data_IF_188996775464
#
_entry.id   IF_188996775464
#
_cell.length_a   1.000
_cell.length_b   1.000
_cell.length_c   1.000
_cell.angle_alpha   90.00
_cell.angle_beta   90.00
_cell.angle_gamma   90.00
#
_symmetry.space_group_name_H-M   'P 1'
#
loop_
_entity.id
_entity.type
_entity.pdbx_description
1 polymer ?
#
# COMPACT_ATOMS: atom_id res chain seq x y z
N UNK A 1 -25.99 -58.23 16.98
CA UNK A 1 -24.79 -57.40 17.68
C UNK A 1 -25.16 -56.52 16.62
N UNK A 2 -25.66 -55.02 16.68
CA UNK A 2 -25.42 -54.40 15.61
C UNK A 2 -24.55 -53.74 15.85
N UNK A 3 -23.33 -53.81 14.28
CA UNK A 3 -22.49 -53.34 14.08
C UNK A 3 -22.72 -51.81 14.40
N UNK A 4 -21.86 -51.38 14.90
CA UNK A 4 -21.70 -49.89 15.42
C UNK A 4 -21.59 -49.03 14.06
N UNK A 5 -22.41 -48.00 13.66
CA UNK A 5 -22.58 -47.41 12.11
C UNK A 5 -21.11 -46.21 12.61
N UNK A 6 -20.23 -46.97 11.83
CA UNK A 6 -19.35 -45.40 11.39
C UNK A 6 -19.95 -44.14 11.12
N UNK A 7 -19.28 -43.45 11.71
CA UNK A 7 -19.57 -41.52 11.61
C UNK A 7 -19.96 -41.18 9.98
N UNK A 8 -18.73 -41.51 9.42
CA UNK A 8 -19.19 -41.26 7.70
C UNK A 8 -19.87 -42.19 7.69
N UNK A 9 -20.77 -43.49 7.57
CA UNK A 9 -21.37 -44.25 7.36
C UNK A 9 -22.66 -43.84 7.80
N UNK A 10 -22.78 -42.96 8.66
CA UNK A 10 -24.41 -42.25 9.17
C UNK A 10 -24.26 -40.74 8.10
N UNK A 11 -23.72 -40.67 7.90
CA UNK A 11 -23.89 -39.10 6.79
C UNK A 11 -24.05 -39.63 5.25
N UNK A 12 -23.52 -40.68 5.02
CA UNK A 12 -23.56 -41.12 3.53
C UNK A 12 -24.80 -41.71 3.57
N UNK A 13 -25.28 -42.43 4.72
CA UNK A 13 -26.66 -42.80 4.65
C UNK A 13 -27.73 -42.00 5.41
N UNK A 14 -27.68 -40.87 5.28
CA UNK A 14 -28.71 -39.88 5.29
C UNK A 14 -28.82 -38.69 4.53
N UNK A 15 -30.08 -39.06 3.04
CA UNK A 15 -30.15 -38.17 2.40
C UNK A 15 -29.95 -36.74 2.48
N UNK A 16 -30.71 -36.24 3.83
CA UNK A 16 -30.81 -34.89 4.12
C UNK A 16 -29.34 -34.13 4.08
N UNK A 17 -28.84 -34.91 4.76
CA UNK A 17 -26.66 -34.22 5.35
C UNK A 17 -26.45 -34.45 3.96
N UNK A 18 -26.82 -35.44 2.94
CA UNK A 18 -25.82 -35.76 1.53
C UNK A 18 -26.54 -34.59 1.01
N UNK A 19 -27.65 -33.75 0.83
CA UNK A 19 -27.82 -33.15 0.05
C UNK A 19 -26.52 -31.76 0.35
N UNK A 20 -27.44 -31.40 1.46
CA UNK A 20 -26.71 -30.22 2.35
C UNK A 20 -25.01 -29.81 1.96
N UNK A 21 -24.33 -31.82 2.21
CA UNK A 21 -23.08 -31.41 1.71
C UNK A 21 -22.68 -31.57 0.62
N UNK A 22 -23.16 -31.96 -0.76
CA UNK A 22 -22.87 -32.22 -1.96
C UNK A 22 -22.94 -30.50 -2.44
N UNK A 23 -23.77 -29.87 -2.37
CA UNK A 23 -23.46 -28.20 -2.75
C UNK A 23 -22.40 -27.52 -2.15
N UNK A 24 -21.41 -28.52 -1.04
CA UNK A 24 -19.90 -27.67 -0.75
C UNK A 24 -19.30 -28.89 -0.58
N UNK A 25 -18.28 -28.44 -1.51
CA UNK A 25 -17.32 -29.97 -1.52
C UNK A 25 -16.23 -29.55 -0.46
N UNK A 26 -16.63 -30.73 0.47
CA UNK A 26 -16.16 -31.11 1.84
C UNK A 26 -15.12 -32.51 1.38
N UNK A 27 -14.49 -32.69 2.19
CA UNK A 27 -13.42 -33.96 2.44
C UNK A 27 -14.21 -34.68 3.99
N UNK A 28 -15.25 -35.46 4.21
CA UNK A 28 -15.53 -35.97 5.43
C UNK A 28 -14.07 -36.96 6.10
N UNK A 29 -14.04 -36.47 7.26
CA UNK A 29 -12.87 -37.73 8.03
C UNK A 29 -12.83 -38.36 9.13
N UNK A 30 -12.63 -39.16 9.26
CA UNK A 30 -12.88 -40.07 10.31
C UNK A 30 -11.73 -41.02 10.47
N UNK A 31 -10.92 -40.59 11.73
CA UNK A 31 -10.05 -41.60 12.58
C UNK A 31 -9.85 -42.11 13.66
N UNK A 32 -9.62 -43.36 13.12
CA UNK A 32 -9.73 -44.22 14.41
C UNK A 32 -7.87 -44.55 15.12
N UNK A 33 -7.48 -43.81 16.19
CA UNK A 33 -6.02 -44.33 16.16
C UNK A 33 -5.64 -45.36 17.03
N UNK A 34 -6.61 -46.25 17.30
CA UNK A 34 -5.92 -47.14 17.72
C UNK A 34 -5.96 -48.27 16.52
N UNK A 35 -6.22 -47.97 15.52
CA UNK A 35 -6.16 -48.91 13.78
C UNK A 35 -5.43 -48.05 13.50
N UNK A 36 -4.82 -46.55 13.58
CA UNK A 36 -3.97 -46.19 12.91
C UNK A 36 -4.67 -45.88 11.61
N UNK A 37 -5.90 -45.83 11.49
CA UNK A 37 -6.51 -45.63 10.14
C UNK A 37 -7.80 -44.47 9.89
N UNK A 38 -7.57 -43.68 8.27
CA UNK A 38 -7.64 -42.85 8.40
C UNK A 38 -8.93 -42.66 7.08
N UNK A 39 -10.12 -42.03 7.44
CA UNK A 39 -11.07 -42.75 6.17
C UNK A 39 -11.75 -41.20 5.67
N UNK A 40 -11.54 -41.27 4.36
CA UNK A 40 -11.81 -40.01 3.74
C UNK A 40 -12.93 -40.05 2.61
N UNK A 41 -13.63 -39.41 3.13
CA UNK A 41 -15.15 -39.26 2.07
C UNK A 41 -15.44 -37.91 1.40
N UNK A 42 -15.07 -38.35 -0.57
CA UNK A 42 -15.37 -37.22 -1.15
C UNK A 42 -16.57 -37.07 -1.32
N UNK A 43 -16.90 -36.18 -1.11
CA UNK A 43 -18.61 -35.11 -1.26
C UNK A 43 -18.98 -35.18 -2.58
N UNK A 44 -18.13 -35.36 -3.62
CA UNK A 44 -18.08 -34.68 -4.94
C UNK A 44 -17.96 -35.82 -5.66
N UNK A 45 -16.89 -36.55 -5.43
CA UNK A 45 -16.55 -37.95 -6.27
C UNK A 45 -17.81 -39.06 -5.62
N UNK A 46 -18.21 -39.17 -4.41
CA UNK A 46 -18.83 -40.21 -3.18
C UNK A 46 -18.08 -41.33 -3.43
N UNK A 47 -16.42 -41.27 -3.19
CA UNK A 47 -15.77 -42.02 -3.08
C UNK A 47 -15.21 -41.74 -1.74
N UNK A 48 -15.47 -43.33 -1.29
CA UNK A 48 -14.52 -43.42 0.49
C UNK A 48 -13.47 -44.09 0.42
N UNK A 49 -12.12 -43.42 0.57
CA UNK A 49 -10.77 -44.08 0.66
C UNK A 49 -10.64 -44.44 2.40
N UNK A 50 -10.07 -45.34 2.02
CA UNK A 50 -9.66 -45.91 3.87
C UNK A 50 -8.18 -45.88 3.54
N UNK A 51 -6.82 -45.57 4.44
CA UNK A 51 -5.97 -45.34 4.47
C UNK A 51 -5.17 -45.67 6.26
N UNK A 52 -4.66 -46.96 5.99
CA UNK A 52 -4.25 -47.56 6.99
C UNK A 52 -2.60 -47.34 7.19
N UNK A 53 -2.24 -47.54 8.47
CA UNK A 53 -1.38 -46.73 9.33
C UNK A 53 -0.50 -45.41 8.94
N UNK A 54 -1.91 -44.70 8.90
CA UNK A 54 -1.67 -43.45 8.55
C UNK A 54 -0.75 -42.78 9.60
N UNK A 55 -0.93 -42.39 10.47
CA UNK A 55 0.53 -41.53 11.02
C UNK A 55 1.90 -42.55 11.62
N UNK A 56 1.52 -44.13 11.48
CA UNK A 56 2.54 -44.96 12.00
C UNK A 56 3.57 -44.97 10.51
N UNK A 57 3.18 -44.88 9.55
CA UNK A 57 3.91 -45.12 8.18
C UNK A 57 4.82 -43.66 7.82
N UNK A 58 6.09 -44.20 7.62
CA UNK A 58 7.18 -43.43 6.93
C UNK A 58 7.19 -43.09 6.00
N UNK A 59 6.36 -44.18 4.93
CA UNK A 59 6.00 -44.02 3.60
C UNK A 59 5.46 -43.54 2.86
N UNK A 60 5.30 -42.20 1.96
CA UNK A 60 4.93 -41.15 1.47
C UNK A 60 3.93 -41.50 0.47
N UNK A 61 3.45 -42.60 0.91
CA UNK A 61 2.13 -43.09 -0.21
C UNK A 61 0.81 -42.52 -0.15
N UNK A 62 0.70 -41.64 1.30
CA UNK A 62 -0.32 -40.76 1.06
C UNK A 62 0.36 -39.10 1.60
N UNK A 63 1.41 -39.30 0.77
CA UNK A 63 1.90 -37.87 0.47
C UNK A 63 1.30 -36.79 0.03
N UNK A 64 0.12 -36.70 0.02
CA UNK A 64 -0.99 -35.51 -0.64
C UNK A 64 -0.28 -34.37 0.31
N UNK A 65 0.23 -34.16 1.82
CA UNK A 65 -0.27 -32.94 2.37
C UNK A 65 1.56 -32.86 2.47
N UNK A 66 1.61 -31.53 1.81
CA UNK A 66 2.84 -31.20 1.92
C UNK A 66 4.38 -31.37 3.41
N UNK A 67 5.52 -31.93 2.68
CA UNK A 67 6.32 -31.95 3.85
C UNK A 67 6.11 -31.26 5.32
N UNK A 68 6.42 -30.04 5.00
CA UNK A 68 6.00 -28.61 5.72
C UNK A 68 4.81 -28.71 6.80
N UNK A 69 3.65 -29.22 6.21
CA UNK A 69 2.20 -29.34 6.79
C UNK A 69 1.91 -30.34 7.26
N UNK A 70 2.63 -30.99 7.52
CA UNK A 70 2.23 -32.93 8.21
C UNK A 70 2.18 -32.82 9.26
N UNK A 71 3.09 -32.23 10.23
CA UNK A 71 2.69 -31.95 11.55
C UNK A 71 1.74 -31.56 11.92
N UNK A 72 0.62 -30.26 11.19
CA UNK A 72 -0.22 -30.06 12.01
C UNK A 72 -1.95 -31.15 11.74
N UNK A 73 -1.68 -31.99 10.54
CA UNK A 73 -2.23 -33.06 10.30
C UNK A 73 -2.21 -34.21 11.61
N UNK A 74 -0.98 -34.24 11.95
CA UNK A 74 -0.46 -34.90 13.15
C UNK A 74 -1.12 -34.66 14.20
N UNK A 75 -0.88 -33.42 14.97
CA UNK A 75 -1.57 -32.85 15.69
C UNK A 75 -2.87 -32.38 15.91
N UNK A 76 -3.83 -32.28 14.63
CA UNK A 76 -5.02 -32.86 14.79
C UNK A 76 -5.46 -34.33 15.23
N UNK A 77 -5.23 -34.80 14.29
CA UNK A 77 -5.29 -36.06 14.51
C UNK A 77 -4.61 -36.80 16.10
N UNK A 78 -4.02 -36.13 16.49
CA UNK A 78 -3.35 -37.20 18.59
C UNK A 78 -4.34 -36.03 18.90
N UNK A 79 -5.21 -34.28 18.94
CA UNK A 79 -5.90 -33.84 19.65
C UNK A 79 -4.74 -32.94 20.41
N UNK A 80 -3.50 -32.48 20.19
CA UNK A 80 -2.66 -31.80 20.12
C UNK A 80 -3.19 -30.48 20.03
N UNK A 81 -3.75 -29.79 18.45
CA UNK A 81 -3.95 -29.00 18.43
C UNK A 81 -5.88 -29.07 17.82
N UNK A 82 -6.43 -27.95 17.70
CA UNK A 82 -7.61 -27.94 17.76
C UNK A 82 -7.80 -26.46 17.06
N UNK A 83 -9.21 -26.98 16.13
CA UNK A 83 -9.77 -25.74 15.21
C UNK A 83 -9.32 -25.69 13.92
N UNK A 84 -9.78 -25.19 12.94
CA UNK A 84 -9.51 -25.19 11.39
C UNK A 84 -8.39 -25.05 11.24
N UNK A 85 -7.15 -25.73 10.25
CA UNK A 85 -6.03 -25.56 10.23
C UNK A 85 -5.63 -25.30 8.88
N UNK A 86 -5.01 -24.23 8.15
CA UNK A 86 -4.83 -24.03 6.68
C UNK A 86 -3.38 -25.04 6.22
N UNK A 87 -3.86 -26.13 5.18
CA UNK A 87 -2.88 -27.14 4.89
C UNK A 87 -2.44 -27.14 3.06
N UNK A 88 -1.54 -27.02 2.83
CA UNK A 88 -1.36 -27.77 1.41
C UNK A 88 -1.32 -28.99 1.24
N UNK A 89 -1.64 -29.33 -0.05
CA UNK A 89 -1.97 -30.45 -0.17
C UNK A 89 -1.19 -30.49 -2.01
N UNK A 90 -0.80 -31.55 -2.19
CA UNK A 90 -0.23 -32.24 -3.58
C UNK A 90 -0.84 -33.08 -4.76
N UNK A 91 -1.41 -32.96 -5.46
CA UNK A 91 -1.76 -34.04 -6.21
C UNK A 91 -1.13 -35.21 -6.88
N UNK A 92 -0.73 -36.42 -7.28
CA UNK A 92 -0.21 -36.97 -7.91
C UNK A 92 0.24 -36.36 -8.92
N UNK A 93 -0.21 -35.31 -9.73
CA UNK A 93 -0.14 -34.82 -11.10
C UNK A 93 1.23 -33.47 -10.93
N UNK A 94 0.93 -33.20 -9.34
CA UNK A 94 2.10 -32.36 -9.21
C UNK A 94 1.25 -30.95 -8.91
N UNK A 95 -0.02 -31.03 -8.98
CA UNK A 95 -0.89 -29.71 -8.73
C UNK A 95 -0.69 -29.16 -7.28
N UNK A 96 -0.88 -28.21 -7.10
CA UNK A 96 -1.11 -27.85 -5.19
C UNK A 96 -2.22 -27.27 -5.33
N UNK A 97 -3.04 -27.52 -4.30
CA UNK A 97 -4.02 -27.01 -3.72
C UNK A 97 -4.06 -26.79 -2.33
N UNK A 98 -4.93 -25.49 -1.67
CA UNK A 98 -4.73 -25.29 -0.03
C UNK A 98 -6.09 -25.92 0.26
N UNK A 99 -6.27 -26.90 1.70
CA UNK A 99 -7.36 -27.16 2.14
C UNK A 99 -7.38 -26.82 3.43
N UNK A 100 -8.18 -26.40 4.50
CA UNK A 100 -8.79 -25.73 5.62
C UNK A 100 -9.49 -27.37 6.43
N UNK A 101 -8.76 -27.96 7.15
CA UNK A 101 -9.18 -28.86 7.83
C UNK A 101 -9.25 -28.37 9.33
N UNK A 102 -10.53 -29.32 9.92
CA UNK A 102 -10.69 -29.80 11.15
C UNK A 102 -10.97 -30.91 11.34
N UNK A 103 -10.44 -31.40 12.60
CA UNK A 103 -11.09 -32.49 13.84
C UNK A 103 -11.46 -32.19 14.84
N UNK A 104 -12.38 -33.09 15.88
CA UNK A 104 -12.43 -33.21 16.53
C UNK A 104 -12.83 -34.60 17.25
N UNK A 105 -12.37 -34.57 18.66
CA UNK A 105 -12.25 -35.69 19.31
C UNK A 105 -13.75 -36.16 19.78
N UNK A 106 -14.63 -37.04 19.06
CA UNK A 106 -15.49 -37.83 19.60
C UNK A 106 -15.38 -39.15 20.62
N UNK A 107 -16.19 -39.35 21.02
CA UNK A 107 -16.01 -40.67 21.98
C UNK A 107 -17.41 -41.33 21.60
N UNK A 108 -16.79 -42.29 20.77
CA UNK A 108 -17.54 -43.64 20.69
C UNK A 108 -17.79 -44.85 21.39
N UNK A 109 -18.48 -45.13 21.64
CA UNK A 109 -19.17 -46.37 23.18
C UNK A 109 -18.29 -47.71 22.72
N UNK A 110 -18.04 -48.08 21.26
CA UNK A 110 -17.48 -49.56 20.96
C UNK A 110 -15.96 -49.59 20.77
N UNK A 111 -15.32 -47.74 20.34
CA UNK A 111 -14.23 -47.92 19.79
C UNK A 111 -13.25 -46.75 20.08
N UNK A 112 -14.28 -46.35 21.65
CA UNK A 112 -13.24 -45.10 22.41
C UNK A 112 -13.36 -43.87 21.85
N UNK A 113 -12.22 -42.47 21.69
CA UNK A 113 -11.81 -41.66 20.86
C UNK A 113 -11.93 -41.80 19.38
N UNK A 114 -12.41 -41.56 18.61
CA UNK A 114 -12.15 -41.23 17.37
C UNK A 114 -12.05 -39.86 16.83
N UNK A 115 -11.19 -39.20 16.11
CA UNK A 115 -11.11 -38.34 15.51
C UNK A 115 -12.37 -37.93 14.09
N UNK A 116 -13.01 -37.13 14.53
CA UNK A 116 -13.58 -36.91 13.02
C UNK A 116 -13.99 -34.97 12.66
N UNK A 117 -13.93 -34.85 11.15
CA UNK A 117 -13.84 -33.49 10.74
C UNK A 117 -14.22 -33.37 9.51
N UNK A 118 -13.63 -32.37 9.09
CA UNK A 118 -13.65 -32.37 7.50
C UNK A 118 -12.45 -31.36 6.89
N UNK A 119 -12.63 -31.62 5.37
CA UNK A 119 -11.08 -30.93 5.04
C UNK A 119 -12.00 -30.62 3.32
N UNK A 120 -11.49 -28.94 3.79
CA UNK A 120 -12.29 -27.72 2.49
C UNK A 120 -11.39 -27.18 1.32
N UNK A 121 -11.63 -27.48 0.67
CA UNK A 121 -10.57 -26.68 -0.06
C UNK A 121 -11.10 -25.46 -0.37
N UNK A 122 -9.67 -24.43 -0.28
CA UNK A 122 -10.10 -23.44 -0.47
C UNK A 122 -9.00 -22.56 -1.54
N UNK A 123 -8.39 -23.31 -2.56
CA UNK A 123 -7.90 -22.75 -3.18
C UNK A 123 -7.94 -21.75 -3.78
N UNK A 124 -9.22 -21.71 -4.85
CA UNK A 124 -9.96 -19.99 -5.16
C UNK A 124 -10.49 -19.74 -4.21
N UNK A 125 -10.76 -19.79 -3.18
CA UNK A 125 -11.07 -18.21 -2.48
C UNK A 125 -9.53 -17.80 -2.11
N UNK A 126 -8.46 -18.68 -1.56
CA UNK A 126 -7.03 -18.07 -2.07
C UNK A 126 -6.41 -17.16 -2.75
N UNK A 127 -6.97 -17.56 -4.04
CA UNK A 127 -6.33 -17.10 -5.29
C UNK A 127 -7.35 -15.87 -5.48
N UNK A 128 -8.30 -15.92 -5.51
CA UNK A 128 -9.56 -14.53 -5.70
C UNK A 128 -8.92 -13.44 -4.43
N UNK A 129 -8.42 -14.11 -3.29
CA UNK A 129 -8.25 -13.12 -2.44
C UNK A 129 -6.61 -12.35 -3.31
N UNK A 130 -5.92 -13.53 -3.33
CA UNK A 130 -4.57 -12.66 -3.85
C UNK A 130 -5.18 -12.12 -4.72
N UNK A 131 -5.84 -12.46 -5.67
CA UNK A 131 -5.76 -11.80 -7.18
C UNK A 131 -6.39 -10.22 -6.64
N UNK A 132 -6.92 -10.40 -5.62
CA UNK A 132 -7.92 -8.50 -4.91
C UNK A 132 -6.88 -7.92 -4.25
N UNK A 133 -5.73 -8.73 -3.59
CA UNK A 133 -4.81 -8.04 -3.17
C UNK A 133 -3.25 -7.70 -3.76
N UNK A 134 -3.32 -8.34 -5.32
CA UNK A 134 -2.44 -7.69 -6.16
C UNK A 134 -3.09 -6.07 -6.87
N UNK A 135 -4.04 -6.70 -6.97
CA UNK A 135 -5.07 -5.55 -7.76
C UNK A 135 -5.16 -4.48 -6.82
N UNK A 136 -5.61 -4.15 -5.32
CA UNK A 136 -5.12 -3.12 -4.71
C UNK A 136 -4.23 -2.68 -4.46
N UNK A 137 -3.25 -3.86 -5.14
CA UNK A 137 -1.44 -3.05 -4.91
C UNK A 137 -1.34 -2.01 -6.02
N UNK A 138 -1.90 -2.00 -7.17
CA UNK A 138 -1.65 -1.08 -8.28
C UNK A 138 -2.86 -0.31 -8.62
N UNK A 139 -2.55 1.10 -9.59
CA UNK A 139 -3.35 1.79 -9.93
C UNK A 139 -4.20 1.32 -11.27
N UNK A 140 -5.18 0.98 -11.22
CA UNK A 140 -6.47 0.73 -12.03
C UNK A 140 -5.99 1.31 -13.93
N UNK A 141 -5.53 2.66 -13.72
CA UNK A 141 -5.42 3.01 -15.22
C UNK A 141 -3.95 2.58 -15.41
N UNK A 142 -2.79 2.70 -15.04
CA UNK A 142 -1.18 2.80 -15.20
C UNK A 142 -0.77 1.28 -14.96
N UNK A 143 -1.28 0.64 -14.18
CA UNK A 143 -1.05 -0.65 -13.67
C UNK A 143 0.50 -0.35 -13.49
N UNK A 144 1.01 0.47 -12.65
CA UNK A 144 2.37 0.72 -11.88
C UNK A 144 1.50 0.90 -10.34
N UNK A 145 2.52 0.67 -9.51
CA UNK A 145 2.04 0.44 -8.02
C UNK A 145 1.43 1.73 -7.69
N UNK A 146 0.39 1.80 -7.07
CA UNK A 146 -0.55 2.89 -6.39
C UNK A 146 0.64 3.91 -5.38
N UNK A 147 -0.10 5.13 -4.81
CA UNK A 147 1.20 5.49 -3.86
C UNK A 147 1.22 4.77 -2.50
N UNK A 148 0.07 4.26 -2.02
CA UNK A 148 0.02 3.31 -0.38
C UNK A 148 1.64 1.96 -0.68
N UNK A 149 1.18 1.33 -2.12
CA UNK A 149 1.84 0.63 -1.70
C UNK A 149 3.38 0.75 -2.46
N UNK A 150 3.62 1.45 -3.01
CA UNK A 150 4.56 2.09 -3.53
C UNK A 150 5.56 2.89 -2.16
N UNK A 151 4.90 3.59 -1.41
CA UNK A 151 5.53 3.95 0.03
C UNK A 151 5.84 2.95 1.05
N UNK A 152 4.99 1.44 1.17
CA UNK A 152 5.03 0.88 1.67
C UNK A 152 6.81 -0.26 1.38
N UNK A 153 6.58 -0.55 -0.04
CA UNK A 153 7.66 -1.30 -0.41
C UNK A 153 9.03 -0.51 -0.36
N UNK A 154 8.67 1.10 -0.42
CA UNK A 154 10.04 1.35 -0.80
C UNK A 154 10.83 2.20 0.86
N UNK A 155 9.71 1.93 1.79
CA UNK A 155 10.01 1.80 3.34
C UNK A 155 10.49 0.83 3.75
N UNK A 156 10.11 -0.21 2.93
CA UNK A 156 11.25 -2.00 3.18
C UNK A 156 11.99 -1.95 2.76
N UNK A 157 12.35 -1.78 1.55
CA UNK A 157 13.52 -1.94 1.38
C UNK A 157 14.54 -0.78 2.05
N UNK A 158 14.18 0.15 2.08
CA UNK A 158 15.33 0.97 3.44
C UNK A 158 15.69 0.83 5.01
N UNK A 159 14.56 -0.40 5.24
CA UNK A 159 14.77 -0.43 6.14
C UNK A 159 15.87 -1.84 6.40
N UNK A 160 15.68 -2.60 5.23
CA UNK A 160 16.10 -4.10 5.18
C UNK A 160 17.63 -3.93 4.02
N UNK A 161 17.91 -2.43 3.35
CA UNK A 161 18.82 -2.22 3.06
C UNK A 161 20.21 -2.43 3.83
N UNK A 162 20.99 -3.28 2.57
CA UNK A 162 22.66 -3.43 3.08
C UNK A 162 23.18 -1.93 2.75
N UNK A 163 24.33 -1.87 4.28
CA UNK A 163 24.88 -0.64 4.40
C UNK A 163 25.37 0.28 3.25
N UNK A 164 26.10 -0.85 2.32
CA UNK A 164 27.16 -0.43 1.13
C UNK A 164 26.09 -0.42 -0.38
N UNK A 165 24.55 -0.48 0.02
CA UNK A 165 24.05 -0.51 -1.08
C UNK A 165 23.57 1.10 -1.26
N UNK A 166 23.54 1.51 -2.54
CA UNK A 166 23.16 3.06 -2.57
C UNK A 166 21.68 2.85 -3.24
N UNK A 167 20.89 4.10 -3.28
CA UNK A 167 19.55 3.93 -4.54
C UNK A 167 19.15 5.28 -4.90
N UNK A 168 18.30 5.46 -5.86
CA UNK A 168 17.77 6.85 -6.06
C UNK A 168 16.32 6.91 -5.82
N UNK A 169 15.50 8.23 -5.71
CA UNK A 169 14.20 8.07 -6.49
C UNK A 169 14.42 9.44 -7.13
N UNK A 170 13.34 9.55 -7.84
CA UNK A 170 12.81 10.48 -8.66
C UNK A 170 11.06 10.69 -8.35
N UNK A 171 11.05 12.21 -8.31
CA UNK A 171 9.76 12.52 -8.15
C UNK A 171 9.50 13.42 -9.38
N UNK A 172 7.96 13.00 -9.80
CA UNK A 172 7.87 13.63 -11.32
C UNK A 172 6.45 13.93 -11.91
N UNK A 173 6.42 14.94 -12.50
CA UNK A 173 5.44 15.51 -13.01
C UNK A 173 4.91 15.73 -14.30
N UNK A 174 3.82 15.95 -14.76
CA UNK A 174 3.43 15.96 -16.27
C UNK A 174 3.00 17.12 -16.38
N UNK A 175 4.11 18.07 -17.56
CA UNK A 175 3.79 19.62 -17.12
C UNK A 175 2.57 19.69 -17.68
N UNK A 176 1.50 20.88 -17.12
CA UNK A 176 0.54 21.21 -17.96
C UNK A 176 -0.61 20.15 -18.37
N UNK A 177 -0.87 18.89 -17.85
CA UNK A 177 -1.43 17.99 -17.53
C UNK A 177 -2.84 18.23 -17.54
N UNK A 178 -3.16 19.56 -16.36
CA UNK A 178 -4.54 20.34 -16.27
C UNK A 178 -5.23 20.47 -18.13
N UNK A 179 -4.16 21.35 -18.41
CA UNK A 179 -4.56 21.74 -19.71
C UNK A 179 -4.82 20.39 -20.98
N UNK A 180 -4.48 19.65 -20.83
CA UNK A 180 -4.14 18.42 -21.60
C UNK A 180 -5.72 17.98 -21.60
N UNK A 181 -6.43 17.40 -20.21
CA UNK A 181 -7.45 17.25 -20.14
C UNK A 181 -8.18 18.37 -19.85
N UNK A 182 -8.58 19.48 -20.23
CA UNK A 182 -9.41 20.68 -20.53
C UNK A 182 -9.63 21.06 -21.64
N UNK A 183 -8.11 20.69 -22.44
CA UNK A 183 -8.27 20.96 -24.31
C UNK A 183 -8.93 19.48 -25.19
N UNK A 184 -8.47 18.31 -24.17
CA UNK A 184 -8.73 17.16 -24.90
C UNK A 184 -9.26 16.04 -24.79
N UNK A 185 -9.76 16.29 -23.39
CA UNK A 185 -11.08 15.70 -22.26
C UNK A 185 -9.82 14.62 -21.65
N UNK A 186 -11.28 14.29 -20.17
CA UNK A 186 -10.40 13.23 -19.45
C UNK A 186 -9.72 11.83 -20.46
N UNK A 187 -10.63 10.93 -21.30
CA UNK A 187 -10.36 10.12 -21.88
C UNK A 187 -8.69 10.49 -22.79
N UNK A 188 -8.22 11.22 -23.07
CA UNK A 188 -6.96 11.52 -23.59
C UNK A 188 -6.00 11.42 -22.83
N UNK A 189 -6.49 12.37 -21.90
CA UNK A 189 -5.28 12.37 -20.50
C UNK A 189 -5.39 11.19 -19.75
N UNK A 190 -5.60 10.47 -19.94
CA UNK A 190 -5.99 8.80 -19.31
C UNK A 190 -4.70 8.02 -20.61
N UNK A 191 -5.07 8.17 -21.70
CA UNK A 191 -3.76 7.67 -23.00
C UNK A 191 -2.57 8.59 -22.68
N UNK A 192 -2.53 9.71 -21.69
CA UNK A 192 -1.33 10.19 -21.52
C UNK A 192 -0.45 9.62 -20.62
N UNK A 193 -1.73 9.64 -19.30
CA UNK A 193 -0.88 8.64 -18.20
C UNK A 193 -0.45 7.46 -18.48
N UNK A 194 -1.21 6.47 -19.50
CA UNK A 194 -1.10 4.79 -19.46
C UNK A 194 0.49 4.86 -20.73
N UNK A 195 0.30 5.66 -21.34
CA UNK A 195 1.77 5.87 -22.43
C UNK A 195 3.09 5.83 -21.51
N UNK A 196 3.20 7.06 -20.47
CA UNK A 196 4.16 7.63 -20.02
C UNK A 196 3.94 6.33 -19.04
N UNK A 197 3.48 5.85 -18.20
CA UNK A 197 3.49 4.69 -17.19
C UNK A 197 4.14 3.09 -18.12
N UNK A 198 3.70 3.32 -19.24
CA UNK A 198 4.26 2.04 -20.35
C UNK A 198 5.96 2.47 -20.87
N UNK A 199 6.36 3.44 -20.75
CA UNK A 199 7.80 4.02 -20.81
C UNK A 199 8.57 4.17 -19.78
N UNK A 200 7.62 4.10 -18.56
CA UNK A 200 8.59 4.49 -17.42
C UNK A 200 9.10 2.62 -17.14
N UNK A 201 7.79 2.21 -17.38
CA UNK A 201 8.69 0.56 -17.49
C UNK A 201 9.52 -0.54 -18.79
N UNK A 202 9.49 0.41 -19.81
CA UNK A 202 10.84 0.39 -20.27
C UNK A 202 12.06 0.85 -20.61
N UNK A 203 11.93 2.07 -19.76
CA UNK A 203 13.12 2.53 -19.21
C UNK A 203 13.93 2.03 -18.10
N UNK A 204 12.69 1.28 -17.20
CA UNK A 204 13.41 1.21 -15.45
C UNK A 204 13.35 -0.39 -15.51
N UNK A 205 14.03 -1.34 -14.44
CA UNK A 205 14.14 -2.28 -14.41
C UNK A 205 12.82 -3.05 -13.34
N UNK A 206 12.34 -4.73 -13.52
CA UNK A 206 11.78 -4.81 -12.68
C UNK A 206 12.02 -4.94 -11.32
N UNK A 207 13.31 -4.75 -10.88
CA UNK A 207 13.60 -4.39 -9.42
C UNK A 207 13.39 -2.99 -9.15
N UNK A 208 13.03 -2.19 -9.91
CA UNK A 208 13.04 -0.89 -9.39
C UNK A 208 11.47 -0.41 -8.91
N UNK A 209 11.18 0.04 -8.11
CA UNK A 209 9.86 0.80 -7.68
C UNK A 209 8.93 1.61 -8.57
N UNK A 210 8.14 1.14 -9.43
CA UNK A 210 7.31 2.31 -10.11
C UNK A 210 6.03 2.50 -9.19
N UNK A 211 5.60 4.07 -9.22
CA UNK A 211 4.50 4.88 -8.54
C UNK A 211 3.91 5.31 -9.22
N UNK A 212 2.61 5.26 -9.76
CA UNK A 212 1.65 6.55 -9.60
C UNK A 212 1.52 6.87 -8.27
N UNK A 213 1.81 8.30 -8.38
CA UNK A 213 1.59 8.98 -6.74
C UNK A 213 -0.14 9.81 -6.87
N UNK A 214 -0.45 9.95 -7.66
CA UNK A 214 -1.85 10.62 -7.62
C UNK A 214 -2.00 11.76 -9.13
N UNK A 215 -2.94 11.54 -9.75
CA UNK A 215 -2.92 12.15 -11.10
C UNK A 215 -2.14 12.40 -12.06
N UNK A 216 -1.08 13.20 -12.17
CA UNK A 216 -0.15 13.18 -12.90
C UNK A 216 1.36 12.96 -12.38
N UNK A 217 1.28 12.54 -11.19
CA UNK A 217 2.38 12.80 -10.10
C UNK A 217 2.74 10.86 -10.24
N UNK A 218 4.19 11.00 -10.46
CA UNK A 218 4.87 9.56 -10.60
C UNK A 218 6.20 9.73 -9.51
N UNK A 219 6.41 8.21 -9.22
CA UNK A 219 7.74 8.21 -8.51
C UNK A 219 8.64 7.13 -8.84
N UNK A 220 9.70 7.13 -8.93
CA UNK A 220 10.31 5.80 -9.46
C UNK A 220 11.45 5.93 -8.81
N UNK A 221 11.84 4.62 -7.66
CA UNK A 221 12.60 4.07 -6.98
C UNK A 221 13.36 3.27 -7.44
N UNK A 222 14.45 3.21 -7.63
CA UNK A 222 15.88 2.46 -8.26
C UNK A 222 16.79 2.16 -7.18
N UNK A 223 16.93 1.02 -6.98
CA UNK A 223 17.74 0.26 -6.29
C UNK A 223 19.15 -0.10 -6.43
N UNK A 224 20.11 0.03 -5.25
CA UNK A 224 21.00 -0.92 -5.18
C UNK A 224 21.87 -0.09 -7.02
N UNK A 225 21.94 1.01 -7.31
CA UNK A 225 22.44 1.87 -8.02
C UNK A 225 23.29 3.00 -7.22
N UNK A 226 24.72 3.54 -8.65
CA UNK A 226 25.59 4.59 -8.24
C UNK A 226 25.10 5.33 -8.68
N UNK A 227 25.48 6.86 -8.16
CA UNK A 227 24.96 8.10 -8.59
C UNK A 227 24.93 8.43 -9.93
N UNK A 228 25.89 7.94 -10.87
CA UNK A 228 26.21 8.16 -12.49
C UNK A 228 24.73 7.07 -12.81
N UNK A 229 24.33 6.34 -12.42
CA UNK A 229 23.42 5.33 -13.31
C UNK A 229 21.86 6.37 -12.99
N UNK A 230 21.75 6.76 -11.83
CA UNK A 230 20.66 8.18 -11.54
C UNK A 230 20.69 8.61 -12.36
N UNK A 231 21.58 9.64 -12.84
CA UNK A 231 21.91 10.59 -13.85
C UNK A 231 21.69 10.25 -14.49
N UNK A 232 21.87 9.20 -15.64
CA UNK A 232 21.87 8.83 -16.66
C UNK A 232 20.70 8.15 -16.70
N UNK A 233 19.85 7.44 -15.69
CA UNK A 233 18.44 6.91 -16.31
C UNK A 233 17.26 8.38 -16.12
N UNK A 234 18.02 9.67 -15.41
CA UNK A 234 17.19 10.97 -15.09
C UNK A 234 17.04 11.74 -16.73
N UNK A 235 18.40 11.40 -16.95
CA UNK A 235 18.34 12.24 -18.08
C UNK A 235 17.55 11.94 -19.29
N UNK A 236 17.72 9.98 -19.59
CA UNK A 236 17.25 9.06 -20.31
C UNK A 236 15.71 9.40 -20.40
N UNK A 237 14.80 9.26 -19.49
CA UNK A 237 13.58 9.68 -18.86
C UNK A 237 13.38 11.09 -19.82
N UNK A 238 14.06 12.18 -19.38
CA UNK A 238 13.72 13.37 -19.84
C UNK A 238 13.82 13.66 -21.44
N UNK A 239 14.70 12.66 -21.71
CA UNK A 239 14.71 12.96 -23.00
C UNK A 239 14.12 12.49 -24.26
N UNK A 240 13.20 11.01 -23.60
CA UNK A 240 12.63 9.74 -23.90
C UNK A 240 11.06 10.83 -24.10
N UNK A 241 10.54 11.25 -22.91
CA UNK A 241 9.80 11.77 -22.48
C UNK A 241 9.23 13.07 -24.27
N UNK A 242 10.37 13.85 -23.90
CA UNK A 242 10.00 14.95 -25.42
C UNK A 242 10.16 14.59 -26.64
N UNK A 243 9.89 12.75 -27.00
CA UNK A 243 10.19 12.04 -28.15
C UNK A 243 8.79 11.70 -28.58
N UNK A 244 7.82 11.43 -27.43
CA UNK A 244 6.43 11.20 -26.90
C UNK A 244 5.79 11.85 -27.99
N UNK A 245 5.32 11.46 -29.23
CA UNK A 245 4.15 12.14 -30.06
C UNK A 245 2.83 11.52 -29.65
N UNK A 246 1.72 12.43 -29.70
CA UNK A 246 0.16 11.89 -29.89
C UNK A 246 -0.37 12.38 -31.46
N UNK A 247 0.03 11.78 -32.79
CA UNK A 247 -0.67 11.86 -33.24
C UNK A 247 -1.69 12.50 -34.01
N UNK A 248 -2.46 11.99 -33.22
CA UNK A 248 -4.20 12.20 -33.15
C UNK A 248 -4.69 13.98 -32.80
N UNK A 249 -3.33 14.66 -31.82
CA UNK A 249 -4.07 15.58 -31.42
C UNK A 249 -2.35 17.14 -31.41
N UNK A 250 -1.38 16.23 -32.05
CA UNK A 250 -0.37 17.36 -32.42
C UNK A 250 0.30 17.55 -31.38
N UNK A 251 0.13 16.82 -30.05
CA UNK A 251 0.84 17.15 -28.37
C UNK A 251 1.71 16.39 -28.17
N UNK A 252 2.92 17.42 -27.60
CA UNK A 252 3.98 17.03 -27.06
C UNK A 252 3.87 16.85 -25.51
N UNK A 253 4.46 15.59 -25.00
CA UNK A 253 4.30 15.26 -23.27
C UNK A 253 5.41 15.68 -22.88
N UNK A 254 5.43 16.80 -21.74
CA UNK A 254 6.84 17.65 -20.95
C UNK A 254 7.03 16.78 -19.82
N UNK A 255 7.68 16.93 -18.88
CA UNK A 255 7.71 16.39 -17.39
C UNK A 255 8.72 17.55 -17.09
N UNK A 256 8.47 17.82 -15.41
CA UNK A 256 9.51 18.11 -14.63
C UNK A 256 9.95 17.19 -13.66
N UNK A 257 11.08 16.74 -13.41
CA UNK A 257 11.66 15.40 -12.57
C UNK A 257 12.29 16.37 -11.16
N UNK A 258 12.18 15.92 -10.11
CA UNK A 258 12.88 16.11 -8.76
C UNK A 258 13.82 14.70 -8.93
N UNK A 259 15.21 14.87 -8.42
CA UNK A 259 15.95 13.94 -8.14
C UNK A 259 16.62 13.53 -7.11
N UNK A 260 16.73 12.40 -6.48
CA UNK A 260 17.31 12.52 -5.14
C UNK A 260 18.11 11.19 -4.72
N UNK A 261 19.33 11.28 -4.46
CA UNK A 261 20.69 10.58 -4.17
C UNK A 261 20.53 9.70 -2.94
N UNK A 262 20.42 8.56 -2.52
CA UNK A 262 20.88 8.15 -1.19
C UNK A 262 22.24 7.30 -1.43
N UNK A 263 23.27 7.74 -0.91
CA UNK A 263 24.47 7.06 -0.74
C UNK A 263 24.74 6.01 -0.14
N UNK A 264 26.02 5.03 0.10
CA UNK A 264 26.48 4.18 1.09
C UNK A 264 26.55 5.26 2.19
N UNK A 265 26.64 3.78 3.16
CA UNK A 265 26.52 3.88 4.91
C UNK A 265 25.62 5.13 5.13
N UNK A 266 24.23 4.73 4.36
CA UNK A 266 23.35 6.07 5.04
C UNK A 266 21.95 5.35 5.55
N UNK A 267 21.84 5.29 6.80
CA UNK A 267 20.78 4.42 7.58
C UNK A 267 19.85 5.55 8.28
N UNK A 268 18.82 4.71 8.36
CA UNK A 268 17.51 5.71 8.93
C UNK A 268 16.52 6.30 7.77
N UNK A 269 16.98 6.89 6.94
CA UNK A 269 15.81 6.99 5.86
C UNK A 269 14.65 6.57 5.33
N UNK A 270 14.02 7.46 6.09
CA UNK A 270 12.31 6.91 5.21
C UNK A 270 12.00 7.41 3.88
N UNK A 271 10.75 6.83 3.67
CA UNK A 271 10.08 7.49 2.15
C UNK A 271 9.94 8.99 2.05
N UNK A 272 9.25 9.31 3.41
CA UNK A 272 8.79 10.72 3.63
C UNK A 272 10.16 11.34 3.50
N UNK A 273 11.42 11.14 4.15
CA UNK A 273 12.43 11.96 3.92
C UNK A 273 13.02 11.81 2.60
N UNK A 274 13.07 10.90 1.50
CA UNK A 274 13.74 10.92 0.18
C UNK A 274 12.19 11.75 -0.79
N UNK A 275 11.47 11.71 -0.74
CA UNK A 275 10.41 11.96 -1.79
C UNK A 275 10.50 13.39 -0.92
N UNK A 276 10.65 14.62 -0.08
CA UNK A 276 10.65 15.50 0.86
C UNK A 276 11.62 16.36 -0.46
N UNK A 277 12.91 15.40 -0.12
CA UNK A 277 14.21 16.39 -1.15
C UNK A 277 14.00 15.89 -2.44
N UNK A 278 13.56 14.70 -2.65
CA UNK A 278 13.18 14.92 -3.87
C UNK A 278 12.22 16.11 -5.09
N UNK A 279 11.14 16.24 -4.19
CA UNK A 279 9.85 16.83 -4.02
C UNK A 279 10.33 18.27 -3.96
N UNK A 280 11.00 18.80 -3.36
CA UNK A 280 11.80 20.26 -3.06
C UNK A 280 12.59 20.20 -4.99
N UNK A 281 13.48 19.57 -5.48
CA UNK A 281 13.91 19.04 -6.65
C UNK A 281 13.16 19.54 -7.81
N UNK A 282 11.67 18.80 -7.81
CA UNK A 282 10.71 18.85 -8.83
C UNK A 282 10.37 20.53 -8.68
N UNK A 283 10.27 20.93 -7.56
CA UNK A 283 9.77 22.46 -7.26
C UNK A 283 10.77 23.27 -8.03
N UNK A 284 12.01 23.03 -7.81
CA UNK A 284 13.11 23.71 -8.33
C UNK A 284 13.09 24.06 -9.99
N UNK A 285 12.50 22.28 -10.97
CA UNK A 285 12.36 22.52 -11.98
C UNK A 285 11.15 22.86 -12.41
N UNK A 286 10.17 22.82 -11.47
CA UNK A 286 8.99 23.71 -12.11
C UNK A 286 9.26 25.25 -12.16
N UNK A 287 10.14 25.87 -11.35
CA UNK A 287 10.34 27.37 -11.13
C UNK A 287 11.23 27.11 -11.72
N UNK A 288 12.44 26.67 -12.04
CA UNK A 288 13.05 27.07 -13.35
C UNK A 288 12.55 26.96 -15.16
N UNK A 289 11.27 27.04 -15.05
CA UNK A 289 10.66 27.19 -16.45
C UNK A 289 10.27 25.36 -17.02
N UNK A 290 9.95 24.33 -16.07
CA UNK A 290 9.43 22.98 -16.13
C UNK A 290 10.42 22.17 -17.46
N UNK A 291 9.83 21.05 -17.53
CA UNK A 291 10.94 20.40 -19.30
C UNK A 291 11.71 20.15 -18.50
N UNK A 292 12.29 19.79 -17.68
CA UNK A 292 13.81 19.36 -17.12
C UNK A 292 13.76 18.65 -15.65
N UNK A 293 14.98 18.36 -15.29
CA UNK A 293 15.32 17.57 -14.30
C UNK A 293 15.89 18.41 -13.31
N UNK A 294 15.92 18.33 -11.90
CA UNK A 294 16.70 18.91 -11.04
C UNK A 294 17.64 17.72 -10.11
N UNK A 295 18.94 17.84 -9.74
CA UNK A 295 19.14 16.81 -8.76
C UNK A 295 19.25 17.67 -6.96
N UNK A 296 18.92 16.67 -6.21
CA UNK A 296 19.56 17.17 -4.89
C UNK A 296 20.62 17.60 -4.69
N UNK A 297 21.36 18.26 -4.43
CA UNK A 297 22.93 18.24 -3.83
C UNK A 297 23.11 18.02 -2.91
N UNK A 298 22.31 17.25 -2.11
CA UNK A 298 22.78 17.63 -0.49
C UNK A 298 21.45 17.05 0.46
N UNK A 299 21.68 15.32 0.67
CA UNK A 299 20.79 15.28 1.74
C UNK A 299 20.63 15.92 3.28
N UNK A 300 22.34 16.27 3.18
CA UNK A 300 23.22 16.85 4.44
C UNK A 300 22.48 17.88 4.60
N UNK A 301 22.88 18.92 3.76
CA UNK A 301 21.93 20.58 3.89
C UNK A 301 20.50 20.76 4.63
N UNK A 302 19.35 19.78 4.36
CA UNK A 302 18.31 20.22 4.69
C UNK A 302 18.51 19.31 6.29
N UNK A 303 19.11 18.33 6.87
CA UNK A 303 19.20 18.13 8.14
C UNK A 303 19.99 19.68 9.21
N UNK A 304 20.99 20.48 7.93
CA UNK A 304 21.14 21.44 8.27
C UNK A 304 21.06 22.88 8.17
N UNK A 305 20.17 22.61 7.23
CA UNK A 305 19.49 24.25 6.60
C UNK A 305 18.45 24.35 7.19
N UNK A 306 17.51 23.62 7.94
CA UNK A 306 16.37 23.80 8.81
C UNK A 306 17.37 24.58 10.21
N UNK A 307 17.67 25.57 10.60
CA UNK A 307 18.01 25.81 11.32
C UNK A 307 17.03 25.54 12.37
N UNK A 308 17.07 24.71 13.86
CA UNK A 308 16.54 24.49 14.65
C UNK A 308 15.61 25.68 15.06
N UNK A 309 14.53 26.01 14.03
CA UNK A 309 13.17 26.99 14.98
C UNK A 309 12.71 26.67 15.71
N UNK A 310 12.76 26.84 16.99
CA UNK A 310 12.08 26.01 18.26
C UNK A 310 10.47 26.19 18.08
N UNK A 311 9.83 26.47 16.51
CA UNK A 311 8.55 26.62 16.66
C UNK A 311 7.88 25.69 15.56
N UNK A 312 8.70 25.02 14.87
CA UNK A 312 8.04 23.97 14.20
C UNK A 312 8.10 23.14 14.39
N UNK A 313 8.21 22.38 15.92
CA UNK A 313 7.89 21.31 16.22
C UNK A 313 6.35 21.04 16.80
N UNK A 314 5.79 22.00 16.71
CA UNK A 314 4.50 21.52 16.24
C UNK A 314 3.33 21.69 15.36
N UNK A 315 4.28 21.76 14.31
CA UNK A 315 3.54 21.17 13.07
C UNK A 315 3.46 19.89 12.46
N UNK A 316 2.29 19.26 12.59
CA UNK A 316 2.62 17.87 11.43
C UNK A 316 3.14 18.08 10.04
N UNK A 317 4.37 17.38 9.47
CA UNK A 317 5.05 17.93 8.31
C UNK A 317 3.93 17.47 7.19
N UNK A 318 3.23 16.64 7.22
CA UNK A 318 1.79 16.12 6.64
C UNK A 318 1.22 17.85 5.73
N UNK A 319 0.82 18.50 6.97
CA UNK A 319 0.15 20.15 6.60
C UNK A 319 1.11 20.85 5.70
N UNK A 320 1.84 20.46 5.36
CA UNK A 320 2.90 21.05 5.05
C UNK A 320 3.19 21.01 3.23
N UNK A 321 2.34 19.51 2.99
CA UNK A 321 2.31 19.06 1.49
C UNK A 321 1.05 18.60 1.19
N UNK A 322 0.02 18.99 1.45
CA UNK A 322 -1.37 18.41 1.17
C UNK A 322 -1.91 20.27 0.62
N UNK A 323 -2.73 20.21 -0.39
CA UNK A 323 -3.67 21.37 -0.68
C UNK A 323 -4.25 21.73 0.39
N UNK A 324 -4.11 22.99 0.30
CA UNK A 324 -4.29 24.31 1.85
C UNK A 324 -5.64 24.49 1.71
N UNK A 325 -6.51 24.12 0.94
CA UNK A 325 -8.21 23.48 1.50
C UNK A 325 -8.09 22.50 2.41
N UNK A 326 -7.59 21.30 1.78
CA UNK A 326 -7.45 19.71 2.52
C UNK A 326 -7.15 19.99 3.92
N UNK A 327 -5.89 20.65 3.72
CA UNK A 327 -5.31 21.23 5.36
C UNK A 327 -5.84 21.83 5.95
N UNK A 328 -6.69 22.74 5.20
CA UNK A 328 -7.66 23.35 6.10
C UNK A 328 -8.84 22.77 6.89
N UNK A 329 -9.52 21.44 6.13
CA UNK A 329 -10.97 20.79 6.38
C UNK A 329 -10.23 20.05 7.46
N UNK A 330 -9.08 18.88 7.34
CA UNK A 330 -8.29 18.29 8.20
C UNK A 330 -8.34 19.15 9.52
N UNK A 331 -7.37 20.34 9.21
CA UNK A 331 -7.15 21.17 10.52
C UNK A 331 -8.65 21.09 11.68
N UNK A 332 -9.28 21.82 10.99
CA UNK A 332 -11.14 22.15 11.45
C UNK A 332 -11.76 21.01 12.07
N UNK A 333 -11.54 19.65 11.18
CA UNK A 333 -11.99 18.33 11.64
C UNK A 333 -11.54 17.86 13.32
N UNK A 334 -10.20 17.75 13.10
CA UNK A 334 -9.07 17.46 14.22
C UNK A 334 -9.17 18.25 15.29
N UNK A 335 -9.57 19.68 15.28
CA UNK A 335 -9.37 20.10 16.64
C UNK A 335 -10.91 21.03 16.84
N UNK A 336 -11.82 20.62 18.24
CA UNK A 336 -12.80 21.16 18.58
C UNK A 336 -12.76 22.66 18.89
N UNK A 337 -12.22 23.44 18.10
CA UNK A 337 -12.15 24.59 18.40
C UNK A 337 -11.61 25.55 16.97
N UNK A 338 -12.55 26.18 16.52
CA UNK A 338 -11.82 27.82 15.70
C UNK A 338 -10.83 28.51 16.00
N UNK A 339 -10.89 28.72 17.41
CA UNK A 339 -9.85 29.71 18.51
C UNK A 339 -8.29 28.80 18.28
N UNK A 340 -8.21 27.29 18.30
CA UNK A 340 -7.20 26.31 18.19
C UNK A 340 -6.72 26.14 16.30
N UNK A 341 -7.33 25.99 15.72
CA UNK A 341 -7.40 25.57 14.32
C UNK A 341 -7.09 26.80 13.16
N UNK A 342 -7.06 27.71 13.56
CA UNK A 342 -7.22 29.01 12.92
C UNK A 342 -5.55 29.15 12.76
N UNK A 343 -5.10 29.90 14.28
CA UNK A 343 -3.66 29.93 14.27
C UNK A 343 -2.71 28.90 13.53
N UNK A 344 -3.03 27.78 13.77
CA UNK A 344 -2.18 27.12 13.22
C UNK A 344 -2.13 26.43 11.85
N UNK A 345 -3.25 26.82 11.13
CA UNK A 345 -3.78 26.65 9.78
C UNK A 345 -3.02 28.41 9.19
N UNK A 346 -2.99 29.35 9.88
CA UNK A 346 -2.30 30.79 9.78
C UNK A 346 -0.65 30.57 9.44
N UNK A 347 -0.12 29.67 10.21
CA UNK A 347 1.27 29.54 10.57
C UNK A 347 1.24 28.47 9.10
N UNK A 348 0.92 27.77 8.90
CA UNK A 348 1.17 27.03 7.90
C UNK A 348 0.81 27.53 6.47
N UNK A 349 0.38 28.64 6.09
CA UNK A 349 -0.22 29.16 5.10
C UNK A 349 1.07 30.43 5.32
N UNK A 350 1.23 30.90 6.10
CA UNK A 350 2.51 31.66 6.61
C UNK A 350 3.79 30.84 6.20
N UNK A 351 3.91 30.30 6.35
CA UNK A 351 5.09 29.44 5.96
C UNK A 351 5.38 28.88 4.35
N UNK A 352 4.15 28.53 3.98
CA UNK A 352 3.87 27.60 2.47
C UNK A 352 4.09 28.95 1.24
N UNK A 353 3.64 29.82 2.19
CA UNK A 353 3.38 31.29 0.71
C UNK A 353 4.77 31.86 1.05
N UNK A 354 5.54 32.24 2.16
CA UNK A 354 6.61 32.64 2.51
C UNK A 354 5.96 34.43 2.92
N UNK A 355 5.27 34.06 3.58
CA UNK A 355 4.74 35.52 3.08
C UNK A 355 4.97 35.96 4.89
N UNK A 356 4.98 37.26 5.09
CA UNK A 356 5.79 37.82 6.23
C UNK A 356 4.63 38.21 7.43
N UNK A 357 3.51 38.12 6.77
CA UNK A 357 2.03 38.17 7.93
C UNK A 357 1.03 37.81 7.42
N UNK A 358 0.58 37.49 8.18
CA UNK A 358 -0.97 37.08 7.73
C UNK A 358 -1.96 37.52 8.92
N UNK A 359 -2.87 38.22 9.01
CA UNK A 359 -4.37 38.96 9.66
C UNK A 359 -5.47 38.31 8.76
N UNK A 360 -6.38 37.69 9.95
CA UNK A 360 -7.73 37.51 9.92
C UNK A 360 -8.08 38.45 10.74
N UNK A 361 -9.26 39.38 10.42
CA UNK A 361 -10.03 40.26 11.50
C UNK A 361 -11.28 39.77 11.38
N UNK A 362 -11.96 39.53 11.93
CA UNK A 362 -13.76 39.29 12.64
C UNK A 362 -14.29 40.81 12.93
N UNK A 363 -14.98 41.15 11.91
CA UNK A 363 -15.87 42.41 12.24
C UNK A 363 -17.34 42.79 12.35
N UNK A 364 -17.70 43.29 13.28
CA UNK A 364 -18.90 43.43 13.23
C UNK A 364 -19.40 44.51 13.05
N UNK A 365 -20.17 44.48 11.45
CA UNK A 365 -20.36 45.58 10.86
C UNK A 365 -21.67 46.87 11.31
N UNK A 366 -22.63 45.89 12.15
CA UNK A 366 -23.45 46.52 12.77
C UNK A 366 -22.77 47.92 13.74
N UNK A 367 -21.97 47.16 14.51
CA UNK A 367 -21.44 47.97 15.94
C UNK A 367 -19.91 48.54 15.62
N UNK A 368 -19.48 48.70 14.55
CA UNK A 368 -18.38 49.16 13.78
C UNK A 368 -16.93 48.34 14.90
N UNK A 369 -17.36 47.30 15.53
CA UNK A 369 -16.08 47.02 16.23
C UNK A 369 -15.52 45.46 15.31
N UNK A 370 -14.22 45.37 15.97
CA UNK A 370 -13.49 44.35 15.82
C UNK A 370 -13.64 43.39 16.98
N UNK A 371 -14.50 41.98 16.59
CA UNK A 371 -15.06 41.30 17.62
C UNK A 371 -13.69 40.11 18.07
N UNK A 372 -12.89 39.65 16.93
CA UNK A 372 -11.91 38.37 16.91
C UNK A 372 -10.84 38.99 16.39
N UNK A 373 -9.11 38.88 16.00
CA UNK A 373 -8.00 39.28 15.17
C UNK A 373 -7.45 37.91 15.30
N UNK A 374 -7.19 37.18 14.50
CA UNK A 374 -5.89 36.11 15.02
C UNK A 374 -4.69 36.46 13.86
N UNK A 375 -3.87 36.25 13.97
CA UNK A 375 -2.79 36.92 13.32
C UNK A 375 -1.11 35.74 13.85
N UNK A 376 -0.59 35.85 12.38
CA UNK A 376 1.03 35.08 12.41
C UNK A 376 1.39 35.88 11.77
N UNK A 377 2.80 35.80 12.06
CA UNK A 377 3.84 36.77 11.68
C UNK A 377 5.50 36.11 11.70
N UNK A 378 6.02 36.10 10.68
CA UNK A 378 7.48 35.49 10.06
C UNK A 378 8.02 35.74 11.41
N UNK A 379 8.93 34.82 11.95
CA UNK A 379 9.76 35.36 12.73
C UNK A 379 11.22 36.43 12.65
N UNK A 380 11.25 36.10 11.02
CA UNK A 380 11.66 37.51 10.03
C UNK A 380 11.36 38.61 10.12
N UNK A 381 10.24 38.64 10.16
CA UNK A 381 9.88 40.18 9.74
C UNK A 381 9.66 40.95 11.18
N UNK A 382 9.78 42.10 10.18
CA UNK A 382 10.12 43.71 11.54
C UNK A 382 8.71 43.92 12.52
N UNK A 383 8.89 43.91 13.70
CA UNK A 383 7.67 44.18 14.35
C UNK A 383 6.95 45.80 13.87
N UNK A 384 5.77 45.32 13.17
CA UNK A 384 5.16 46.88 12.62
C UNK A 384 4.37 46.78 13.60
N UNK A 385 4.12 47.99 14.95
CA UNK A 385 3.08 48.57 15.92
C UNK A 385 1.98 48.27 14.94
N UNK A 386 0.88 47.49 16.54
CA UNK A 386 -0.38 47.75 15.89
C UNK A 386 -1.22 48.94 16.45
N UNK A 387 -1.50 49.89 15.61
CA UNK A 387 -1.71 51.02 16.13
C UNK A 387 -3.73 50.23 15.70
N UNK A 388 -4.22 50.69 17.10
CA UNK A 388 -5.83 50.25 17.17
C UNK A 388 -6.43 50.75 16.50
N UNK A 389 -6.12 52.00 15.45
CA UNK A 389 -7.21 52.89 15.11
C UNK A 389 -6.69 53.11 13.74
N UNK A 390 -6.56 52.62 12.46
CA UNK A 390 -6.87 52.82 11.08
C UNK A 390 -7.31 51.58 10.34
N UNK A 391 -8.36 51.80 10.31
CA UNK A 391 -9.40 51.36 9.46
C UNK A 391 -10.16 53.00 8.71
N UNK A 392 -9.39 53.83 8.16
CA UNK A 392 -9.59 55.10 7.26
C UNK A 392 -10.45 54.38 6.30
N UNK A 393 -11.42 55.07 5.75
CA UNK A 393 -11.90 54.70 4.29
C UNK A 393 -11.27 55.62 2.85
N UNK A 394 -10.73 54.57 2.19
CA UNK A 394 -11.17 54.93 1.17
C UNK A 394 -11.43 53.81 0.46
N UNK A 395 -12.84 54.21 0.01
CA UNK A 395 -13.95 54.03 -0.84
C UNK A 395 -14.29 55.13 -2.23
N UNK A 396 -13.99 54.94 -3.14
CA UNK A 396 -14.38 55.33 -4.19
C UNK A 396 -14.27 54.40 -5.74
#
# INVERSE_FOLDING_TARGET
MDVPVRFIDSIINNPLLMQFLVHRWFFLLEYDPRLDQLRVYDTRSRTLETLDAYLGSEKPEHATIFAEDRWKMRALLTGELFGPLEMRFVSPEGVYYSREVDARPVEDPARGTLYVGYAKDITDQKNQTQELLEQARHDSLTQLYNNRTGKELIDRYLQAKDPYASCGMLVIDLDFFKNVNDRYGHLFGDKVLQEFARMLRTLFRSSDILVRFGGDEFVVFLKDIPNTTLLQKTRQLSESVQQVKFWENDYRMTCSIGACFLPENTAGYSFDQLFENADWALYQAKQNGRNQYVFCDNLRRYAQAVPAAPETADIDARYLHNDLISTAFELFEKNNSFETAIPLFLKIVGIRLQLDRITIVDTCIRERSVSRQFQWTSPHAEPVPLNGNSFTKETS
#
